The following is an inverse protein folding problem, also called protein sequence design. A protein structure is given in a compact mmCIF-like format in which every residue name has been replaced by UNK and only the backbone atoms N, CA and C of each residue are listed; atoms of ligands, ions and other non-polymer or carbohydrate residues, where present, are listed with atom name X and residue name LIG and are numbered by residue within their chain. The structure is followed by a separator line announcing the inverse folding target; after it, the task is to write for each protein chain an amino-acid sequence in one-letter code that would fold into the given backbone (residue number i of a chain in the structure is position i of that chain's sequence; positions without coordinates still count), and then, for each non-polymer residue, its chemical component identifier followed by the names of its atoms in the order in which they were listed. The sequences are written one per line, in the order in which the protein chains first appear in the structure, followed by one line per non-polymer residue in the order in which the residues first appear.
data_IF_179287185209
#
_entry.id   IF_179287185209
#
_cell.length_a   1.000
_cell.length_b   1.000
_cell.length_c   1.000
_cell.angle_alpha   90.00
_cell.angle_beta   90.00
_cell.angle_gamma   90.00
#
_symmetry.space_group_name_H-M   'P 1'
#
loop_
_entity.id
_entity.type
_entity.pdbx_description
1 polymer ?
#
# COMPACT_ATOMS: atom_id res chain seq x y z
N UNK A 1 16.19 -4.81 -22.31
CA UNK A 1 17.14 -5.64 -21.32
C UNK A 1 16.24 -6.53 -20.73
N UNK A 2 16.44 -7.81 -20.70
CA UNK A 2 16.00 -8.98 -19.98
C UNK A 2 16.33 -9.54 -19.11
N UNK A 3 16.57 -8.91 -17.87
CA UNK A 3 17.18 -9.18 -16.35
C UNK A 3 16.20 -10.44 -16.45
N UNK A 4 16.59 -11.55 -16.59
CA UNK A 4 15.98 -12.94 -15.84
C UNK A 4 16.74 -12.96 -14.55
N UNK A 5 15.54 -12.03 -13.14
CA UNK A 5 16.65 -12.64 -12.16
C UNK A 5 16.09 -14.34 -12.00
N UNK A 6 17.21 -14.63 -11.85
CA UNK A 6 16.97 -16.42 -11.39
C UNK A 6 16.60 -16.32 -9.66
N UNK A 7 15.23 -15.89 -9.76
CA UNK A 7 14.71 -16.18 -8.33
C UNK A 7 14.84 -17.89 -7.70
N UNK A 8 15.26 -17.38 -7.21
CA UNK A 8 15.67 -19.50 -6.12
C UNK A 8 14.88 -19.17 -4.82
N UNK A 9 14.10 -20.26 -3.41
CA UNK A 9 13.59 -20.43 -2.70
C UNK A 9 12.40 -19.71 -2.58
N UNK A 10 11.67 -19.09 -1.23
CA UNK A 10 10.82 -18.56 -0.91
C UNK A 10 11.01 -16.91 -1.15
N UNK A 11 9.68 -16.50 -1.78
CA UNK A 11 10.03 -14.96 -2.11
C UNK A 11 8.46 -13.84 -1.66
N UNK A 12 8.40 -12.91 -0.79
CA UNK A 12 7.24 -12.29 -0.81
C UNK A 12 7.22 -11.18 -1.44
N UNK A 13 6.36 -11.05 -2.38
CA UNK A 13 5.67 -9.38 -2.95
C UNK A 13 4.84 -8.59 -2.40
N UNK A 14 4.98 -7.34 -2.04
CA UNK A 14 3.73 -6.65 -1.45
C UNK A 14 3.26 -6.32 -2.95
N UNK A 15 1.78 -6.64 -3.36
CA UNK A 15 1.51 -6.08 -4.41
C UNK A 15 0.18 -4.64 -4.33
N UNK A 16 0.13 -4.19 -4.97
CA UNK A 16 -1.25 -3.33 -4.95
C UNK A 16 -1.75 -2.94 -6.31
N UNK A 17 -2.55 -3.04 -6.28
CA UNK A 17 -4.04 -3.29 -7.97
C UNK A 17 -4.65 -1.84 -7.17
N UNK A 18 -4.73 -0.70 -8.35
CA UNK A 18 -5.00 0.39 -8.13
C UNK A 18 -5.99 0.57 -9.23
N UNK A 19 -7.69 0.95 -9.07
CA UNK A 19 -8.46 1.25 -9.83
C UNK A 19 -8.30 2.57 -10.26
N UNK A 20 -8.64 2.37 -12.00
CA UNK A 20 -8.56 3.31 -12.56
C UNK A 20 -9.32 4.57 -12.51
N UNK A 21 -8.90 5.54 -12.04
CA UNK A 21 -9.78 7.28 -11.97
C UNK A 21 -10.44 6.67 -10.50
N UNK A 22 -9.60 5.64 -9.42
CA UNK A 22 -9.78 5.72 -8.15
C UNK A 22 -11.14 5.82 -7.33
N UNK A 23 -12.41 5.12 -8.49
CA UNK A 23 -13.87 4.79 -7.84
C UNK A 23 -14.08 4.45 -6.49
N UNK A 24 -14.87 4.65 -5.65
CA UNK A 24 -14.81 3.95 -4.25
C UNK A 24 -15.67 2.51 -4.45
N UNK A 25 -15.91 1.98 -5.60
CA UNK A 25 -17.01 0.56 -5.70
C UNK A 25 -16.43 -1.04 -5.33
N UNK A 26 -15.35 -0.61 -4.70
CA UNK A 26 -14.89 -2.02 -3.93
C UNK A 26 -15.17 -2.75 -2.63
N UNK A 27 -15.39 -1.47 -2.01
CA UNK A 27 -15.77 -1.56 -0.15
C UNK A 27 -16.09 0.15 0.46
N UNK A 28 -16.30 -0.46 1.67
CA UNK A 28 -16.83 0.66 2.33
C UNK A 28 -15.99 0.74 3.74
N UNK A 29 -15.52 1.98 3.83
CA UNK A 29 -14.87 1.91 5.55
C UNK A 29 -16.11 2.20 6.40
N UNK A 30 -16.14 1.37 7.44
CA UNK A 30 -17.39 1.93 8.42
C UNK A 30 -16.05 1.57 10.14
N UNK A 31 -16.68 2.96 10.91
CA UNK A 31 -16.05 3.33 11.93
C UNK A 31 -16.09 1.82 12.87
N UNK A 32 -15.19 1.73 13.88
CA UNK A 32 -15.68 0.68 14.45
C UNK A 32 -15.41 -1.00 13.99
N UNK A 33 -15.06 -1.29 12.34
CA UNK A 33 -14.96 -2.43 11.88
C UNK A 33 -13.48 -2.56 11.82
N UNK A 34 -12.61 -3.51 11.83
CA UNK A 34 -11.80 -3.71 11.71
C UNK A 34 -11.09 -4.03 10.18
N UNK A 35 -12.35 -4.55 9.34
CA UNK A 35 -12.17 -4.41 7.59
C UNK A 35 -12.70 -3.96 7.16
N UNK A 36 -12.75 -3.55 5.80
CA UNK A 36 -13.65 -3.13 4.83
C UNK A 36 -14.88 -3.38 4.67
N UNK A 37 -16.46 -3.07 4.55
CA UNK A 37 -17.18 -3.82 3.79
C UNK A 37 -16.83 -3.95 2.57
N UNK A 38 -16.91 -4.81 2.01
CA UNK A 38 -17.15 -5.39 0.67
C UNK A 38 -18.41 -5.15 0.05
N UNK A 39 -18.22 -4.58 -1.31
CA UNK A 39 -19.34 -4.15 -1.99
C UNK A 39 -19.20 -5.53 -3.07
N UNK A 40 -20.13 -5.34 -3.95
CA UNK A 40 -20.35 -6.42 -4.58
C UNK A 40 -19.41 -6.95 -5.76
N UNK A 41 -18.67 -5.37 -6.55
CA UNK A 41 -17.53 -5.30 -7.17
C UNK A 41 -16.09 -6.33 -6.21
N UNK A 42 -16.35 -5.58 -5.01
CA UNK A 42 -14.80 -6.40 -4.19
C UNK A 42 -15.56 -7.64 -3.61
N UNK A 43 -16.24 -8.34 -3.64
CA UNK A 43 -16.37 -10.01 -3.52
C UNK A 43 -15.98 -10.43 -5.03
N UNK A 44 -16.39 -10.12 -5.73
CA UNK A 44 -15.48 -10.63 -6.72
C UNK A 44 -14.38 -10.69 -6.77
N UNK A 45 -13.48 -9.63 -6.56
CA UNK A 45 -11.87 -8.92 -6.48
C UNK A 45 -11.35 -10.25 -5.28
N UNK A 46 -12.31 -10.09 -3.94
CA UNK A 46 -11.95 -11.82 -3.12
C UNK A 46 -12.29 -12.79 -3.59
N UNK A 47 -13.18 -13.11 -4.08
CA UNK A 47 -13.37 -14.59 -4.58
C UNK A 47 -12.00 -15.03 -5.60
N UNK A 48 -11.58 -13.91 -6.47
CA UNK A 48 -10.38 -14.28 -7.38
C UNK A 48 -9.00 -14.89 -6.46
N UNK A 49 -8.90 -13.59 -5.35
CA UNK A 49 -8.11 -13.39 -4.43
C UNK A 49 -7.79 -14.66 -3.55
N UNK A 50 -8.74 -15.50 -3.46
CA UNK A 50 -8.92 -16.54 -2.62
C UNK A 50 -8.29 -17.63 -3.82
N UNK A 51 -8.89 -18.21 -4.86
CA UNK A 51 -9.12 -18.96 -5.63
C UNK A 51 -7.58 -18.73 -6.24
N UNK A 52 -6.50 -17.67 -6.11
CA UNK A 52 -5.23 -17.75 -6.54
C UNK A 52 -4.18 -19.01 -6.50
N UNK A 53 -4.31 -19.79 -5.07
CA UNK A 53 -3.73 -20.77 -5.27
C UNK A 53 -4.22 -22.29 -5.83
N UNK A 54 -5.52 -22.07 -6.45
CA UNK A 54 -6.16 -23.47 -7.28
C UNK A 54 -5.28 -22.88 -8.80
N UNK A 55 -4.87 -21.89 -8.96
CA UNK A 55 -4.39 -21.38 -10.22
C UNK A 55 -2.94 -21.49 -10.51
N UNK A 56 -1.89 -21.52 -8.76
CA UNK A 56 -1.12 -21.35 -9.14
C UNK A 56 -0.44 -22.15 -7.44
N UNK A 57 -0.35 -23.53 -7.60
CA UNK A 57 0.03 -24.16 -6.45
C UNK A 57 1.13 -23.71 -5.45
N UNK A 58 2.39 -23.05 -6.51
CA UNK A 58 3.50 -22.47 -5.57
C UNK A 58 3.47 -21.07 -5.13
N UNK A 59 2.10 -20.75 -5.50
CA UNK A 59 1.98 -19.26 -5.34
C UNK A 59 0.35 -19.20 -3.84
N UNK A 60 0.95 -18.34 -2.98
CA UNK A 60 -0.15 -18.26 -1.96
C UNK A 60 -0.13 -16.87 -1.38
N UNK A 61 -1.65 -16.29 -1.39
CA UNK A 61 -1.91 -15.10 -1.14
C UNK A 61 -2.30 -14.66 0.71
N UNK A 62 -1.41 -14.40 1.47
CA UNK A 62 -1.59 -14.49 2.89
C UNK A 62 -2.55 -13.16 3.00
N UNK A 63 -1.65 -12.53 3.73
CA UNK A 63 -2.37 -11.27 3.95
C UNK A 63 -2.96 -9.85 2.92
N UNK A 64 -4.16 -9.64 3.04
CA UNK A 64 -4.88 -8.95 2.13
C UNK A 64 -5.83 -7.90 1.98
N UNK A 65 -6.45 -6.73 1.21
CA UNK A 65 -6.86 -5.78 1.93
C UNK A 65 -7.93 -4.94 1.02
N UNK A 66 -9.02 -4.80 1.04
CA UNK A 66 -9.75 -4.49 -0.57
C UNK A 66 -10.45 -3.32 0.05
N UNK A 67 -9.95 -2.48 -0.46
CA UNK A 67 -9.95 -0.94 -0.10
C UNK A 67 -10.96 -0.31 -1.01
N UNK A 68 -11.42 0.72 -0.76
CA UNK A 68 -12.81 1.25 -1.36
C UNK A 68 -12.11 0.92 -3.32
N UNK A 69 -11.21 1.66 -3.54
CA UNK A 69 -10.72 2.20 -4.78
C UNK A 69 -9.24 1.08 -5.15
N UNK A 70 -8.69 0.70 -4.25
CA UNK A 70 -7.66 -0.50 -4.32
C UNK A 70 -7.34 -1.97 -3.53
N UNK A 71 -6.70 -2.23 -3.78
CA UNK A 71 -6.47 -3.87 -3.36
C UNK A 71 -4.78 -3.45 -2.80
N UNK A 72 -4.55 -4.12 -1.48
CA UNK A 72 -3.26 -4.92 -1.23
C UNK A 72 -2.90 -5.95 -0.83
N UNK A 73 -2.24 -6.58 -1.44
CA UNK A 73 -1.96 -8.32 -0.88
C UNK A 73 -0.38 -8.71 -0.66
N UNK A 74 -0.22 -9.68 -0.01
CA UNK A 74 0.82 -10.23 0.45
C UNK A 74 0.83 -11.73 -0.79
N UNK A 75 1.76 -11.33 -1.42
CA UNK A 75 1.99 -12.70 -2.28
C UNK A 75 3.22 -13.41 -2.15
N UNK A 76 3.53 -14.83 -1.80
CA UNK A 76 4.27 -15.67 -1.17
C UNK A 76 4.24 -16.73 -2.60
N UNK A 77 5.79 -16.47 -3.31
CA UNK A 77 6.31 -17.43 -4.13
C UNK A 77 7.07 -18.75 -4.11
N UNK A 78 6.60 -20.07 -3.95
CA UNK A 78 7.96 -20.75 -4.23
C UNK A 78 8.61 -21.33 -5.10
N UNK A 79 9.85 -20.30 -5.37
CA UNK A 79 10.36 -20.99 -6.95
C UNK A 79 10.84 -21.91 -7.20
N UNK A 80 10.70 -22.86 -6.20
CA UNK A 80 11.25 -24.11 -6.16
C UNK A 80 10.82 -24.85 -6.84
N UNK A 81 9.43 -24.58 -6.72
CA UNK A 81 7.99 -25.54 -7.49
C UNK A 81 7.35 -24.40 -8.71
N UNK A 82 7.89 -23.11 -8.92
CA UNK A 82 7.49 -22.21 -10.27
C UNK A 82 8.38 -21.72 -10.67
N UNK A 83 9.98 -22.07 -11.09
CA UNK A 83 11.22 -21.26 -11.42
C UNK A 83 10.92 -20.28 -12.40
N UNK A 84 9.93 -20.27 -12.98
CA UNK A 84 9.14 -19.74 -14.57
C UNK A 84 8.03 -18.13 -13.70
N UNK A 85 7.74 -18.42 -12.68
CA UNK A 85 6.68 -17.93 -12.42
C UNK A 85 7.26 -15.81 -12.87
N UNK A 86 6.20 -15.26 -12.95
CA UNK A 86 5.96 -13.75 -13.19
C UNK A 86 5.34 -13.25 -11.85
N UNK A 87 5.45 -12.77 -10.66
CA UNK A 87 4.32 -11.61 -10.66
C UNK A 87 2.96 -10.96 -11.44
N UNK A 88 4.31 -10.00 -11.67
CA UNK A 88 3.76 -8.94 -12.41
C UNK A 88 2.70 -9.65 -13.55
N UNK A 89 3.21 -10.49 -14.24
CA UNK A 89 1.77 -10.96 -15.53
C UNK A 89 0.77 -11.49 -14.41
N UNK A 90 1.23 -12.57 -13.49
CA UNK A 90 0.29 -13.08 -12.59
C UNK A 90 -1.01 -12.40 -12.27
N UNK A 91 -0.45 -10.63 -12.16
CA UNK A 91 -1.27 -9.53 -11.30
C UNK A 91 -1.97 -9.11 -12.89
N UNK A 92 -1.23 -9.00 -13.83
CA UNK A 92 -2.11 -8.43 -14.53
C UNK A 92 -3.35 -9.24 -15.35
N UNK A 93 -3.28 -10.91 -15.17
CA UNK A 93 -4.00 -11.74 -15.73
C UNK A 93 -5.13 -11.72 -14.75
N UNK A 94 -4.71 -11.69 -13.57
CA UNK A 94 -5.66 -11.26 -12.05
C UNK A 94 -6.67 -10.09 -12.53
N UNK A 95 -5.84 -9.12 -12.61
CA UNK A 95 -6.69 -7.60 -12.53
C UNK A 95 -8.38 -8.32 -14.26
N UNK A 96 -7.82 -8.68 -15.85
CA UNK A 96 -8.35 -8.91 -16.48
C UNK A 96 -9.48 -10.09 -16.06
N UNK A 97 -9.21 -10.87 -15.34
CA UNK A 97 -9.89 -12.36 -15.05
C UNK A 97 -10.88 -10.81 -13.76
N UNK A 98 -10.47 -10.25 -13.51
CA UNK A 98 -11.81 -9.91 -12.40
C UNK A 98 -12.57 -8.88 -13.26
N UNK A 99 -11.74 -7.97 -14.33
CA UNK A 99 -12.64 -6.94 -14.90
C UNK A 99 -13.65 -8.11 -15.75
N UNK A 100 -13.39 -8.92 -16.43
CA UNK A 100 -14.19 -9.49 -17.61
C UNK A 100 -15.39 -10.38 -16.67
N UNK A 101 -15.11 -10.86 -15.22
CA UNK A 101 -15.85 -11.68 -14.45
C UNK A 101 -17.10 -10.49 -14.04
N UNK A 102 -16.67 -9.20 -13.39
CA UNK A 102 -17.10 -8.05 -13.18
C UNK A 102 -18.76 -7.71 -14.32
N UNK A 103 -18.19 -7.46 -15.63
CA UNK A 103 -18.80 -7.57 -16.70
C UNK A 103 -20.10 -8.45 -16.91
N UNK A 104 -19.81 -9.22 -16.59
CA UNK A 104 -20.34 -10.60 -17.19
C UNK A 104 -21.70 -10.59 -15.80
N UNK A 105 -21.05 -10.31 -14.87
CA UNK A 105 -21.90 -10.31 -13.56
C UNK A 105 -23.54 -9.81 -13.40
N UNK A 106 -23.67 -8.88 -14.30
CA UNK A 106 -25.09 -7.97 -14.50
C UNK A 106 -26.09 -8.03 -13.68
N UNK A 107 -25.37 -7.88 -12.43
CA UNK A 107 -26.28 -7.54 -10.88
C UNK A 107 -25.94 -9.17 -10.24
N UNK A 108 -25.82 -10.14 -10.73
CA UNK A 108 -25.54 -11.45 -10.12
C UNK A 108 -24.60 -11.28 -8.99
N UNK A 109 -24.64 -12.78 -7.94
CA UNK A 109 -23.50 -12.74 -7.11
C UNK A 109 -22.05 -13.30 -7.60
N UNK A 110 -21.09 -12.87 -6.53
CA UNK A 110 -19.92 -13.36 -7.04
C UNK A 110 -20.03 -14.47 -7.77
N UNK A 111 -18.67 -14.84 -9.05
CA UNK A 111 -18.36 -16.33 -8.94
C UNK A 111 -18.07 -17.17 -7.67
N UNK A 112 -18.48 -18.48 -8.23
CA UNK A 112 -18.24 -19.25 -6.76
C UNK A 112 -16.84 -19.84 -6.87
N UNK A 113 -15.95 -20.32 -6.04
CA UNK A 113 -14.54 -20.31 -6.16
C UNK A 113 -13.92 -21.39 -7.21
N UNK A 114 -14.36 -22.28 -7.38
CA UNK A 114 -14.20 -23.14 -8.86
C UNK A 114 -14.54 -22.72 -10.19
N UNK A 115 -15.22 -21.53 -9.93
CA UNK A 115 -15.67 -20.96 -11.58
C UNK A 115 -14.63 -20.16 -11.81
N UNK A 116 -14.45 -19.52 -10.40
CA UNK A 116 -13.21 -17.96 -10.43
C UNK A 116 -11.85 -18.96 -11.12
N UNK A 117 -11.38 -19.86 -10.68
CA UNK A 117 -10.20 -20.71 -10.82
C UNK A 117 -10.11 -20.65 -12.31
N UNK A 118 -11.44 -21.52 -12.84
CA UNK A 118 -11.47 -22.42 -14.00
C UNK A 118 -11.18 -20.74 -15.08
N UNK A 119 -12.02 -19.84 -15.16
CA UNK A 119 -12.11 -18.47 -15.42
C UNK A 119 -10.65 -17.85 -15.76
N UNK A 120 -10.42 -17.89 -14.21
CA UNK A 120 -8.50 -16.89 -14.51
C UNK A 120 -7.71 -17.83 -14.90
N UNK A 121 -7.95 -19.40 -15.09
CA UNK A 121 -6.84 -20.12 -15.40
C UNK A 121 -6.88 -19.64 -17.47
N UNK A 122 -8.15 -19.71 -17.65
CA UNK A 122 -8.77 -19.73 -19.01
C UNK A 122 -7.91 -18.47 -19.60
N UNK A 123 -8.47 -17.12 -18.57
CA UNK A 123 -7.31 -16.02 -19.08
C UNK A 123 -5.97 -16.16 -18.80
N UNK A 124 -5.24 -16.78 -18.14
CA UNK A 124 -3.83 -16.68 -18.11
C UNK A 124 -3.18 -17.67 -19.05
N UNK A 125 -4.02 -18.66 -19.67
CA UNK A 125 -3.52 -19.57 -20.88
C UNK A 125 -4.12 -18.76 -21.70
N UNK A 126 -4.67 -17.95 -22.35
CA UNK A 126 -4.68 -17.13 -23.67
C UNK A 126 -3.67 -15.63 -23.19
N UNK A 127 -3.41 -15.71 -22.59
CA UNK A 127 -2.44 -14.05 -22.36
C UNK A 127 -0.96 -14.35 -22.44
N UNK A 128 -0.65 -16.30 -21.69
CA UNK A 128 0.62 -16.74 -22.38
C UNK A 128 0.05 -17.56 -23.42
N UNK A 129 -0.69 -17.69 -24.46
CA UNK A 129 -0.35 -17.81 -25.94
C UNK A 129 -0.50 -16.70 -26.28
N UNK A 130 -0.52 -15.77 -26.17
CA UNK A 130 -0.85 -13.87 -26.76
C UNK A 130 0.88 -13.50 -26.56
N UNK A 131 1.50 -14.10 -25.43
CA UNK A 131 3.02 -13.77 -25.16
C UNK A 131 3.95 -14.35 -26.12
N UNK A 132 3.81 -15.84 -25.87
CA UNK A 132 4.75 -16.46 -26.96
C UNK A 132 4.43 -16.23 -28.71
N UNK A 133 3.09 -15.47 -29.15
CA UNK A 133 2.66 -15.07 -30.52
C UNK A 133 4.07 -13.94 -30.63
N UNK A 134 3.43 -12.79 -29.23
CA UNK A 134 4.63 -11.64 -29.82
C UNK A 134 5.73 -12.05 -29.71
N UNK A 135 6.50 -13.16 -28.71
CA UNK A 135 7.65 -13.42 -28.81
C UNK A 135 8.19 -13.62 -30.57
N UNK A 136 7.60 -15.04 -30.57
CA UNK A 136 7.44 -15.60 -32.40
C UNK A 136 8.03 -14.56 -33.40
N UNK A 137 6.99 -13.41 -33.32
CA UNK A 137 7.25 -12.08 -33.97
C UNK A 137 8.17 -11.53 -33.78
N UNK A 138 9.19 -11.00 -33.00
CA UNK A 138 9.92 -10.11 -32.47
C UNK A 138 10.91 -11.27 -32.99
N UNK A 139 11.24 -13.00 -32.67
CA UNK A 139 12.05 -13.35 -33.54
C UNK A 139 12.31 -13.65 -34.95
N UNK A 140 11.21 -13.22 -35.38
CA UNK A 140 11.33 -12.94 -36.38
C UNK A 140 11.65 -11.36 -37.60
N UNK A 141 12.02 -10.73 -36.48
CA UNK A 141 12.61 -9.32 -36.74
C UNK A 141 11.90 -8.20 -36.48
N UNK A 142 10.39 -8.69 -36.27
CA UNK A 142 9.26 -7.52 -35.36
C UNK A 142 9.80 -6.63 -34.99
N UNK A 143 10.06 -5.56 -34.30
CA UNK A 143 9.65 -4.85 -32.88
C UNK A 143 8.64 -4.96 -31.90
N UNK A 144 8.10 -4.47 -31.05
CA UNK A 144 7.34 -4.93 -30.22
C UNK A 144 6.27 -4.75 -30.47
N UNK A 145 5.97 -3.08 -30.85
CA UNK A 145 4.81 -2.26 -31.46
C UNK A 145 4.27 -3.10 -32.77
N UNK A 146 4.92 -3.11 -33.76
CA UNK A 146 4.46 -4.51 -34.75
C UNK A 146 4.46 -5.75 -35.27
N UNK A 147 4.58 -6.28 -34.04
CA UNK A 147 3.91 -7.31 -33.28
C UNK A 147 2.93 -7.57 -32.71
N UNK A 148 2.36 -6.17 -31.72
CA UNK A 148 1.47 -6.02 -30.70
C UNK A 148 0.65 -5.42 -32.36
N UNK A 149 0.56 -4.96 -33.11
CA UNK A 149 0.10 -4.38 -34.47
C UNK A 149 -0.30 -5.46 -35.41
N UNK A 150 0.23 -6.69 -35.70
CA UNK A 150 0.12 -7.58 -36.37
C UNK A 150 -0.98 -8.10 -35.44
N UNK A 151 -0.66 -9.15 -34.52
CA UNK A 151 -1.88 -9.52 -33.70
C UNK A 151 -2.98 -8.64 -33.51
N UNK A 152 -3.29 -7.28 -33.70
CA UNK A 152 -4.21 -6.65 -33.51
C UNK A 152 -4.74 -6.71 -34.74
N UNK A 153 -4.39 -6.61 -35.94
CA UNK A 153 -4.68 -7.35 -37.24
C UNK A 153 -5.59 -8.18 -37.02
N UNK A 154 -4.91 -9.27 -37.19
CA UNK A 154 -5.62 -11.03 -37.17
C UNK A 154 -6.78 -11.39 -36.01
N UNK A 155 -6.87 -10.19 -35.00
CA UNK A 155 -8.04 -10.54 -34.66
C UNK A 155 -9.22 -9.42 -34.93
N UNK A 156 -8.68 -8.34 -35.86
CA UNK A 156 -9.37 -7.85 -36.61
C UNK A 156 -10.11 -8.63 -37.85
N UNK A 157 -9.55 -9.50 -38.26
CA UNK A 157 -10.16 -10.59 -39.12
C UNK A 157 -11.85 -11.26 -38.99
N UNK A 158 -12.93 -10.82 -39.46
CA UNK A 158 -14.07 -10.76 -39.00
C UNK A 158 -14.35 -12.43 -39.06
N UNK A 159 -14.84 -12.90 -38.41
CA UNK A 159 -15.61 -14.61 -38.04
C UNK A 159 -16.37 -13.87 -38.78
N UNK A 160 -17.21 -15.23 -39.69
CA UNK A 160 -18.15 -15.10 -40.39
C UNK A 160 -19.46 -14.80 -39.43
N UNK A 161 -20.24 -14.06 -40.01
CA UNK A 161 -21.62 -13.72 -38.79
C UNK A 161 -22.30 -14.98 -38.61
N UNK A 162 -22.04 -15.66 -37.32
CA UNK A 162 -23.07 -16.64 -37.05
C UNK A 162 -24.03 -15.73 -36.66
N UNK A 163 -25.59 -15.58 -37.12
CA UNK A 163 -26.77 -14.62 -36.22
C UNK A 163 -26.95 -14.46 -35.20
N UNK A 164 -26.82 -13.72 -34.65
CA UNK A 164 -27.81 -13.74 -32.85
C UNK A 164 -27.38 -11.64 -34.04
N UNK A 165 -28.59 -11.12 -33.93
CA UNK A 165 -29.41 -10.23 -33.96
C UNK A 165 -29.90 -9.88 -32.46
N UNK A 166 -29.34 -8.78 -31.95
CA UNK A 166 -29.98 -8.46 -31.08
C UNK A 166 -28.79 -8.56 -29.39
N UNK A 167 -27.27 -8.71 -29.32
CA UNK A 167 -26.86 -8.18 -28.67
C UNK A 167 -26.64 -6.73 -28.05
N UNK A 168 -27.49 -5.94 -27.05
CA UNK A 168 -26.78 -4.94 -26.68
C UNK A 168 -25.32 -4.83 -26.66
N UNK A 169 -24.33 -3.94 -27.02
CA UNK A 169 -23.37 -3.15 -26.62
C UNK A 169 -22.96 -3.83 -24.92
N UNK A 170 -21.69 -4.65 -25.23
CA UNK A 170 -21.47 -4.93 -23.67
C UNK A 170 -21.72 -3.69 -22.74
N UNK A 171 -22.53 -3.33 -21.22
CA UNK A 171 -22.37 -2.24 -20.67
C UNK A 171 -20.94 -2.69 -20.21
N UNK A 172 -20.21 -1.24 -20.12
CA UNK A 172 -18.87 -1.28 -20.05
C UNK A 172 -18.88 -1.62 -18.07
N UNK A 173 -18.04 -2.24 -17.86
CA UNK A 173 -17.81 -2.75 -16.47
C UNK A 173 -17.61 -1.20 -15.90
N UNK A 174 -17.91 -1.01 -14.75
CA UNK A 174 -17.30 0.50 -13.99
C UNK A 174 -15.83 0.02 -13.59
N UNK A 175 -15.67 -1.40 -13.11
CA UNK A 175 -14.49 -1.85 -12.59
C UNK A 175 -13.14 -2.13 -13.89
N UNK A 176 -12.16 -1.17 -13.41
CA UNK A 176 -11.22 -0.97 -14.39
C UNK A 176 -9.81 -0.79 -13.73
N UNK A 177 -9.25 -1.65 -13.70
CA UNK A 177 -7.55 -1.12 -12.85
C UNK A 177 -6.43 -0.72 -13.86
N UNK A 178 -6.18 0.23 -13.16
CA UNK A 178 -4.63 0.87 -13.60
C UNK A 178 -3.98 -0.02 -14.15
N UNK A 179 -3.64 0.39 -15.18
CA UNK A 179 -2.54 -1.10 -16.11
C UNK A 179 -0.86 -1.19 -15.48
N UNK A 180 -0.87 -0.55 -14.59
CA UNK A 180 0.55 -0.45 -13.69
C UNK A 180 -0.15 -0.66 -12.51
N UNK A 181 0.25 -2.29 -12.15
CA UNK A 181 0.47 -2.59 -10.69
C UNK A 181 1.53 -2.56 -9.83
N UNK A 182 1.93 -1.96 -8.60
CA UNK A 182 2.64 -1.79 -7.60
C UNK A 182 3.29 -3.03 -7.12
N UNK A 183 4.73 -3.40 -7.50
CA UNK A 183 5.11 -4.51 -6.47
C UNK A 183 6.09 -4.22 -6.13
N UNK A 184 6.91 -4.54 -4.87
CA UNK A 184 7.62 -4.49 -4.18
C UNK A 184 8.63 -6.01 -3.62
N UNK A 185 8.85 -6.13 -3.47
CA UNK A 185 9.84 -7.38 -3.14
C UNK A 185 10.29 -6.84 -1.81
N UNK A 186 10.06 -7.99 -1.26
CA UNK A 186 10.69 -7.94 0.81
C UNK A 186 12.01 -8.68 0.53
N UNK A 187 12.98 -8.16 1.34
CA UNK A 187 14.05 -8.98 1.37
C UNK A 187 14.53 -9.47 2.92
N UNK A 188 13.68 -8.97 3.98
CA UNK A 188 13.71 -9.07 5.12
C UNK A 188 12.31 -9.68 5.98
N UNK A 189 12.89 -10.34 7.44
CA UNK A 189 11.40 -10.43 8.15
C UNK A 189 11.20 -9.32 8.64
N UNK A 190 11.97 -8.14 9.01
CA UNK A 190 11.36 -6.83 9.24
C UNK A 190 10.69 -6.53 8.12
N UNK A 191 11.14 -6.15 7.12
CA UNK A 191 10.13 -5.23 5.93
C UNK A 191 8.84 -5.93 5.81
N UNK A 192 8.78 -7.62 6.02
CA UNK A 192 7.31 -8.39 6.18
C UNK A 192 6.68 -7.87 7.05
N UNK A 193 7.33 -7.75 8.19
CA UNK A 193 6.61 -7.37 9.44
C UNK A 193 5.75 -6.24 9.10
N UNK A 194 6.34 -5.23 8.59
CA UNK A 194 6.15 -3.86 8.27
C UNK A 194 5.15 -3.86 7.34
N UNK A 195 5.07 -4.70 6.41
CA UNK A 195 4.34 -4.79 5.13
C UNK A 195 2.97 -5.46 5.62
N UNK A 196 2.71 -6.37 6.38
CA UNK A 196 1.79 -7.22 7.09
C UNK A 196 0.82 -6.09 7.64
N UNK A 197 1.93 -5.23 8.73
CA UNK A 197 1.12 -4.26 9.49
C UNK A 197 0.57 -3.27 8.76
N UNK A 198 1.49 -2.95 7.75
CA UNK A 198 0.62 -1.86 6.81
C UNK A 198 -0.76 -2.27 6.01
N UNK A 199 -1.03 -3.42 5.82
CA UNK A 199 -2.02 -4.02 5.12
C UNK A 199 -2.95 -3.81 6.15
N UNK A 200 -3.07 -4.59 7.40
CA UNK A 200 -3.76 -4.60 8.58
C UNK A 200 -4.68 -3.37 8.89
N UNK A 201 -3.68 -2.22 8.98
CA UNK A 201 -3.68 -0.87 9.31
C UNK A 201 -4.53 -0.31 8.38
N UNK A 202 -4.45 -0.42 7.42
CA UNK A 202 -4.48 0.45 5.76
C UNK A 202 -5.87 1.04 6.20
N UNK A 203 -7.13 0.14 6.47
CA UNK A 203 -8.24 0.78 6.94
C UNK A 203 -8.77 1.74 7.54
N UNK A 204 -8.10 1.02 8.60
CA UNK A 204 -7.98 2.64 10.56
C UNK A 204 -7.10 3.71 9.53
N UNK A 205 -5.84 3.59 9.20
CA UNK A 205 -5.37 5.33 8.28
C UNK A 205 -6.12 5.74 7.70
N UNK A 206 -6.79 5.02 6.85
CA UNK A 206 -7.60 5.84 5.58
C UNK A 206 -8.64 6.26 6.60
N UNK A 207 -9.41 5.99 7.51
CA UNK A 207 -10.66 6.44 8.01
C UNK A 207 -10.14 7.56 8.66
N UNK A 208 -8.52 7.71 9.62
CA UNK A 208 -7.98 8.72 10.51
C UNK A 208 -7.89 9.72 9.43
N UNK A 209 -7.41 9.43 8.57
CA UNK A 209 -7.48 10.61 7.39
C UNK A 209 -8.79 10.97 7.05
N UNK A 210 -9.62 10.55 6.66
CA UNK A 210 -11.26 10.91 6.64
C UNK A 210 -11.68 12.09 7.41
N UNK A 211 -11.69 11.26 8.75
CA UNK A 211 -12.18 12.02 9.66
C UNK A 211 -11.43 13.02 10.50
N UNK A 212 -10.26 13.10 10.12
CA UNK A 212 -9.11 14.63 10.58
C UNK A 212 -8.04 14.75 8.91
N UNK A 213 -8.91 15.14 8.25
CA UNK A 213 -7.73 15.66 7.35
C UNK A 213 -6.74 16.52 7.44
N UNK A 214 -7.30 17.62 8.26
CA UNK A 214 -6.40 18.67 8.56
C UNK A 214 -4.77 18.53 9.59
N UNK A 215 -4.57 17.28 10.21
CA UNK A 215 -4.09 16.51 10.83
C UNK A 215 -3.14 15.76 9.85
N UNK A 216 -3.42 15.29 8.65
CA UNK A 216 -2.46 14.78 7.19
C UNK A 216 -1.80 15.86 6.48
N UNK A 217 -2.50 17.28 6.73
CA UNK A 217 -1.63 18.40 5.70
C UNK A 217 -0.34 18.84 5.63
N UNK A 218 0.43 18.64 5.17
CA UNK A 218 2.25 18.89 4.96
C UNK A 218 1.23 20.86 5.11
N UNK A 219 1.96 21.04 6.07
CA UNK A 219 1.91 22.88 6.27
C UNK A 219 3.27 23.12 6.23
N UNK A 220 3.61 24.34 5.36
CA UNK A 220 5.29 24.84 4.85
C UNK A 220 5.67 26.24 5.87
N UNK A 221 6.55 26.73 5.79
CA UNK A 221 6.75 28.16 6.36
C UNK A 221 6.22 28.34 7.34
N UNK A 222 6.75 27.32 8.32
CA UNK A 222 5.55 27.54 9.72
C UNK A 222 6.68 28.70 10.78
N UNK A 223 6.44 29.93 11.05
CA UNK A 223 6.88 31.08 11.95
C UNK A 223 6.46 30.94 13.32
N UNK A 224 6.98 30.69 14.26
CA UNK A 224 6.71 30.21 15.78
C UNK A 224 7.78 30.61 16.46
N UNK A 225 7.56 31.44 17.54
CA UNK A 225 8.40 32.06 18.40
C UNK A 225 9.10 31.19 19.00
N UNK A 226 8.82 30.03 19.55
CA UNK A 226 9.83 28.58 19.26
C UNK A 226 11.26 27.93 18.47
N UNK A 227 10.28 28.64 17.62
CA UNK A 227 11.11 27.95 16.15
C UNK A 227 12.44 29.08 15.62
N UNK A 228 13.69 28.21 15.75
CA UNK A 228 14.60 29.20 15.37
C UNK A 228 14.22 29.81 13.43
N UNK A 229 14.25 31.53 12.97
CA UNK A 229 13.90 32.03 11.94
C UNK A 229 14.64 31.87 11.38
N UNK A 230 16.05 31.14 11.39
CA UNK A 230 16.71 31.01 10.16
C UNK A 230 16.74 29.30 9.11
N UNK A 231 15.65 29.01 9.29
CA UNK A 231 15.25 27.70 9.36
C UNK A 231 13.62 27.50 8.47
N UNK A 232 13.47 27.06 7.61
CA UNK A 232 12.14 27.06 6.92
C UNK A 232 11.57 25.96 7.24
N UNK A 233 10.57 25.87 8.45
CA UNK A 233 9.85 24.99 9.10
C UNK A 233 9.09 24.31 7.83
N UNK A 234 8.24 23.49 8.16
CA UNK A 234 7.49 22.27 7.62
C UNK A 234 6.96 21.23 8.70
N UNK A 235 5.47 21.28 8.69
CA UNK A 235 5.01 20.34 9.86
C UNK A 235 3.90 19.27 9.15
N UNK A 236 3.55 18.54 9.97
CA UNK A 236 2.61 17.72 9.77
C UNK A 236 1.35 17.25 11.14
N UNK A 237 0.41 17.57 11.68
CA UNK A 237 -0.45 16.83 13.15
C UNK A 237 -0.80 18.23 13.56
N UNK A 238 -0.66 18.33 14.71
CA UNK A 238 -1.29 18.58 15.71
C UNK A 238 -0.01 20.13 16.36
N UNK A 239 -0.65 21.51 15.44
CA UNK A 239 0.48 22.64 15.35
C UNK A 239 0.22 23.08 16.86
N UNK A 240 -1.01 23.18 17.38
CA UNK A 240 -1.27 23.84 18.80
C UNK A 240 -0.08 22.95 19.66
N UNK A 241 0.23 22.14 19.50
CA UNK A 241 1.58 21.39 20.51
C UNK A 241 3.04 22.63 20.71
N UNK A 242 3.09 23.40 19.59
CA UNK A 242 4.24 24.27 19.44
C UNK A 242 3.71 25.72 20.52
N UNK A 243 2.31 25.94 20.85
CA UNK A 243 2.12 26.73 22.06
C UNK A 243 2.60 26.43 23.53
N UNK A 244 2.54 25.03 23.79
CA UNK A 244 2.97 24.56 24.88
C UNK A 244 4.26 25.41 25.87
N UNK A 245 3.73 25.32 26.96
CA UNK A 245 4.49 26.30 28.14
C UNK A 245 5.27 25.40 28.50
N UNK A 246 5.13 24.17 28.62
CA UNK A 246 6.52 23.34 28.96
C UNK A 246 6.71 21.79 27.86
N UNK A 247 7.78 22.18 27.46
CA UNK A 247 8.93 21.73 26.17
C UNK A 247 9.95 20.88 27.04
N UNK A 248 10.21 19.75 26.88
CA UNK A 248 11.19 18.78 27.30
C UNK A 248 12.24 18.23 26.31
N UNK A 249 12.96 18.33 26.02
CA UNK A 249 13.67 17.72 24.50
C UNK A 249 14.55 17.05 25.46
N UNK A 250 14.42 15.74 24.60
CA UNK A 250 14.90 14.19 24.83
C UNK A 250 15.74 14.00 23.41
N UNK A 251 16.95 13.55 24.56
CA UNK A 251 18.38 13.46 23.77
C UNK A 251 18.71 12.15 24.34
N UNK A 252 18.72 10.93 23.93
CA UNK A 252 19.15 9.84 24.37
C UNK A 252 20.43 9.41 23.70
N UNK A 253 21.93 9.14 23.96
CA UNK A 253 22.79 9.04 23.35
C UNK A 253 22.93 7.60 22.65
N UNK A 254 23.73 7.34 21.60
CA UNK A 254 23.77 6.14 21.32
C UNK A 254 24.73 5.16 22.00
N UNK A 255 25.96 6.18 23.01
CA UNK A 255 26.94 5.76 24.07
C UNK A 255 26.10 4.55 25.19
N UNK A 256 24.62 4.92 25.71
CA UNK A 256 24.72 3.75 26.64
C UNK A 256 23.76 3.27 26.63
N UNK A 257 23.25 2.13 27.02
CA UNK A 257 22.30 0.82 26.95
C UNK A 257 21.04 1.29 26.96
N UNK A 258 20.39 0.89 26.93
CA UNK A 258 19.01 0.59 27.17
C UNK A 258 18.31 0.40 28.56
N UNK A 259 19.35 0.22 29.47
CA UNK A 259 19.15 -0.37 31.20
C UNK A 259 19.78 0.93 31.26
N UNK A 260 20.36 1.98 31.04
CA UNK A 260 21.55 3.32 31.66
C UNK A 260 20.60 4.12 31.12
N UNK A 261 19.62 3.90 30.01
CA UNK A 261 18.47 5.49 30.25
C UNK A 261 17.49 5.21 30.63
N UNK A 262 16.89 3.93 31.47
CA UNK A 262 15.91 2.96 32.21
C UNK A 262 15.23 5.09 33.34
N UNK A 263 16.48 5.00 33.56
CA UNK A 263 15.65 6.18 34.71
C UNK A 263 15.78 7.02 34.27
N UNK A 264 16.01 8.02 32.95
CA UNK A 264 15.66 9.14 32.25
C UNK A 264 14.44 8.80 31.53
N UNK A 265 14.51 7.87 30.59
CA UNK A 265 13.23 7.31 29.94
C UNK A 265 11.94 6.99 31.08
N UNK A 266 11.96 6.79 32.01
CA UNK A 266 10.85 7.22 33.01
C UNK A 266 10.35 8.40 33.42
N UNK A 267 11.53 9.22 33.75
CA UNK A 267 11.39 10.41 34.09
C UNK A 267 10.54 11.41 33.07
N UNK A 268 11.17 10.93 32.04
CA UNK A 268 10.77 11.87 30.61
C UNK A 268 9.05 11.77 30.54
N UNK A 269 8.69 9.81 30.61
CA UNK A 269 7.45 9.97 30.54
C UNK A 269 6.20 10.40 31.45
N UNK A 270 7.03 10.09 32.99
CA UNK A 270 6.51 10.97 34.08
C UNK A 270 6.11 12.39 33.66
N UNK A 271 7.14 13.33 33.48
CA UNK A 271 6.98 14.65 32.68
C UNK A 271 5.75 14.51 31.24
N UNK A 272 5.75 13.49 31.01
CA UNK A 272 4.48 13.74 30.13
C UNK A 272 3.01 13.22 30.49
N UNK A 273 3.06 12.75 31.26
CA UNK A 273 1.74 12.78 32.15
C UNK A 273 1.82 13.63 32.50
N UNK A 274 2.41 14.82 33.19
CA UNK A 274 1.91 16.01 33.87
C UNK A 274 2.07 16.80 33.18
N UNK A 275 1.71 16.96 31.55
CA UNK A 275 1.10 17.58 30.52
C UNK A 275 2.59 18.36 29.52
N UNK A 276 3.99 17.72 29.65
CA UNK A 276 4.90 18.24 29.23
C UNK A 276 4.82 17.35 27.99
N UNK A 277 5.42 18.58 26.44
CA UNK A 277 5.34 18.15 25.38
C UNK A 277 7.09 17.94 25.06
N UNK A 278 7.10 16.20 24.81
CA UNK A 278 8.45 15.93 24.76
C UNK A 278 8.68 15.91 23.32
N UNK A 279 10.00 16.43 22.99
CA UNK A 279 10.44 16.60 21.67
C UNK A 279 11.87 15.71 21.60
N UNK A 280 12.12 14.99 20.16
CA UNK A 280 12.82 14.33 19.85
C UNK A 280 12.83 13.74 18.79
N UNK A 281 14.48 13.24 17.92
CA UNK A 281 14.21 12.63 16.80
C UNK A 281 13.91 11.36 17.00
N UNK A 282 13.59 10.72 17.81
CA UNK A 282 13.40 9.29 17.84
C UNK A 282 13.80 8.15 17.14
N UNK A 283 15.40 8.46 16.90
CA UNK A 283 16.33 7.76 16.12
C UNK A 283 17.21 6.89 16.71
N UNK A 284 17.81 7.07 18.23
CA UNK A 284 18.40 6.14 18.60
C UNK A 284 17.64 4.99 19.39
N UNK A 285 18.45 3.93 19.79
CA UNK A 285 17.39 3.12 20.45
C UNK A 285 16.44 3.65 21.72
N UNK A 286 17.47 4.35 22.53
CA UNK A 286 16.75 5.21 23.77
C UNK A 286 15.43 5.92 23.67
N UNK A 287 15.60 6.94 22.38
CA UNK A 287 14.62 7.15 22.02
C UNK A 287 13.44 6.80 21.32
N UNK A 288 13.77 5.53 20.48
CA UNK A 288 12.79 5.34 19.89
C UNK A 288 12.09 4.32 21.16
N UNK A 289 12.69 3.87 22.36
CA UNK A 289 12.04 2.93 23.52
C UNK A 289 11.05 4.10 24.73
N UNK A 290 11.77 5.10 24.44
CA UNK A 290 10.83 6.11 24.52
C UNK A 290 9.53 6.65 23.70
N UNK A 291 9.47 6.80 22.83
CA UNK A 291 8.37 7.47 21.71
C UNK A 291 7.68 6.09 22.00
N UNK A 292 7.94 4.70 21.70
CA UNK A 292 7.00 3.67 22.16
C UNK A 292 6.03 3.64 23.95
N UNK A 293 6.68 4.01 24.89
CA UNK A 293 6.05 4.45 26.15
C UNK A 293 5.33 5.68 26.15
N UNK A 294 5.84 6.56 25.33
CA UNK A 294 4.41 7.85 25.38
C UNK A 294 3.58 7.44 24.41
N UNK A 295 3.59 6.56 23.69
CA UNK A 295 2.76 6.26 22.56
C UNK A 295 1.45 5.26 23.59
N UNK A 296 2.03 4.30 24.37
CA UNK A 296 1.45 3.81 25.70
C UNK A 296 0.89 4.40 26.65
N UNK A 297 1.43 6.13 26.78
CA UNK A 297 1.12 6.55 27.85
C UNK A 297 -0.28 7.44 27.50
N UNK A 298 -1.15 7.45 28.53
CA UNK A 298 -2.75 8.26 27.74
C UNK A 298 -2.24 9.60 28.12
N UNK A 299 -2.91 10.29 27.18
CA UNK A 299 -2.55 11.86 26.95
C UNK A 299 -0.92 12.09 27.15
N UNK A 300 -0.21 11.52 27.02
CA UNK A 300 1.21 11.94 26.23
C UNK A 300 1.38 13.03 25.13
N UNK A 301 1.90 13.64 25.36
CA UNK A 301 2.25 14.68 23.87
C UNK A 301 3.55 15.25 23.19
N UNK A 302 3.90 14.85 22.20
CA UNK A 302 5.12 14.79 21.53
C UNK A 302 5.52 15.47 20.50
N UNK A 303 6.40 15.56 20.01
CA UNK A 303 6.81 16.67 18.73
C UNK A 303 7.92 15.81 17.88
N UNK A 304 7.74 14.66 17.13
CA UNK A 304 8.79 13.88 16.25
C UNK A 304 9.48 14.98 15.30
N UNK A 305 10.85 15.44 15.68
CA UNK A 305 11.85 16.25 14.36
C UNK A 305 12.31 15.04 13.61
N UNK A 306 12.58 15.44 12.54
CA UNK A 306 12.38 14.50 11.48
C UNK A 306 14.00 15.42 10.82
N UNK A 307 14.94 14.59 10.54
CA UNK A 307 16.23 14.64 10.22
C UNK A 307 16.22 15.19 8.54
N UNK A 308 15.14 15.39 8.11
CA UNK A 308 15.50 15.77 6.55
C UNK A 308 14.07 16.39 6.29
N UNK A 309 14.05 17.40 4.99
CA UNK A 309 13.08 18.13 5.19
C UNK A 309 11.55 16.65 4.93
N UNK A 310 10.42 17.39 4.96
CA UNK A 310 9.15 16.34 5.01
C UNK A 310 8.89 16.84 3.74
N UNK A 311 8.86 15.58 3.24
CA UNK A 311 8.19 15.23 1.75
C UNK A 311 6.86 15.46 1.47
N UNK A 312 6.42 16.43 0.45
CA UNK A 312 5.38 17.16 -0.58
C UNK A 312 4.34 15.79 -0.10
N UNK A 313 4.22 14.74 -0.09
CA UNK A 313 3.89 13.44 -0.26
C UNK A 313 4.48 12.56 0.57
N UNK A 314 3.88 12.84 2.43
CA UNK A 314 5.05 12.65 3.34
C UNK A 314 3.51 11.45 3.90
N UNK A 315 4.08 9.99 4.40
CA UNK A 315 2.65 9.02 4.29
C UNK A 315 3.41 8.74 6.11
N UNK A 316 2.57 8.95 6.83
CA UNK A 316 3.15 8.40 8.21
C UNK A 316 3.02 7.22 8.17
N UNK A 317 3.32 6.22 9.21
CA UNK A 317 3.67 5.27 9.89
C UNK A 317 1.90 4.93 10.61
N UNK A 318 2.02 3.63 10.65
CA UNK A 318 0.24 3.79 10.87
C UNK A 318 0.10 4.12 12.22
N UNK A 319 1.16 3.90 13.26
CA UNK A 319 1.41 4.15 14.56
C UNK A 319 1.32 5.59 14.79
N UNK A 320 2.04 6.67 13.69
CA UNK A 320 2.12 8.10 13.90
C UNK A 320 0.93 8.47 13.05
N UNK A 321 0.19 7.78 12.35
CA UNK A 321 -1.01 8.26 11.90
C UNK A 321 -2.36 8.21 12.99
N UNK A 322 -2.22 7.09 13.62
CA UNK A 322 -2.84 7.25 14.80
C UNK A 322 -3.21 8.21 15.91
N UNK A 323 -1.66 8.77 16.19
CA UNK A 323 -1.14 9.73 17.39
C UNK A 323 -1.49 11.19 16.53
N UNK A 324 -1.34 10.94 15.27
CA UNK A 324 -2.15 12.09 14.83
C UNK A 324 -3.44 12.96 14.74
N UNK A 325 -4.02 11.51 14.63
CA UNK A 325 -5.43 11.35 14.59
C UNK A 325 -5.76 11.88 16.25
N UNK A 326 -5.09 11.15 16.82
CA UNK A 326 -5.87 11.83 18.31
C UNK A 326 -4.91 12.53 18.76
N UNK A 327 -4.64 13.93 18.12
CA UNK A 327 -3.82 15.33 18.30
C UNK A 327 -2.75 15.09 19.77
N UNK A 328 -2.14 14.18 19.26
CA UNK A 328 -0.87 13.74 20.66
C UNK A 328 0.23 14.11 19.77
N UNK A 329 0.43 14.30 18.52
CA UNK A 329 1.30 14.54 17.67
C UNK A 329 1.98 15.43 17.08
N UNK A 330 2.99 16.01 16.21
CA UNK A 330 3.74 17.07 15.99
C UNK A 330 4.41 16.33 15.20
N UNK A 331 4.75 16.79 13.57
CA UNK A 331 6.02 15.91 12.96
C UNK A 331 6.04 17.28 12.48
N UNK A 332 7.73 17.11 12.81
CA UNK A 332 8.39 18.84 12.44
C UNK A 332 9.67 18.91 11.71
N UNK A 333 10.08 19.47 10.57
CA UNK A 333 11.54 19.05 9.87
C UNK A 333 11.71 21.04 9.82
N UNK A 334 12.76 21.44 10.06
CA UNK A 334 13.67 22.68 9.70
C UNK A 334 14.53 22.68 8.27
N UNK A 335 14.47 21.09 7.81
CA UNK A 335 15.36 21.25 6.95
C UNK A 335 14.75 21.56 5.35
N UNK A 336 15.39 21.89 4.43
CA UNK A 336 15.14 22.07 3.31
C UNK A 336 15.38 20.55 2.42
N UNK A 337 16.76 19.67 2.74
CA UNK A 337 17.17 18.86 1.71
C UNK A 337 16.68 17.55 2.03
N UNK A 338 16.12 16.52 1.38
CA UNK A 338 14.97 15.39 1.13
C UNK A 338 15.99 14.16 2.05
N UNK A 339 17.61 14.82 1.96
CA UNK A 339 18.29 13.35 2.24
C UNK A 339 18.78 13.75 3.73
N UNK A 340 18.72 12.64 4.55
CA UNK A 340 19.06 12.50 5.84
C UNK A 340 20.66 13.12 5.85
N UNK A 341 20.70 13.81 6.67
CA UNK A 341 22.57 14.27 7.31
C UNK A 341 22.87 13.30 8.09
#
# INVERSE_FOLDING_TARGET
MNLTFRHSGLQFFFITLTLEGRPQILSRLVEGEARPVLLPAGEVVQAYLRTFHAVYPAVTISDRVIMPDHVHFLMIVRYDQAPGFNPLWASFALMKAIEAAEAQRNGGDAPAPPEAAAHFAGILAHERATAARIERFMHQGLTRAEALARLGALRAQPTPPQGVRGAQPPVRSALRFDRRAYIELSFDARQLKAIRRYIQLNPARALWKHHHPDRFLRITNIRHAILDPAHVWSAMGNLTLLGSPFFVHARLTLKKSLAEHEPMIAELVEKARRGAVIVSGFISPGEVELLKRLKATPNARFVKMLPCALPPRYDPSAEDSRELAADRMLILSGFTNTTPH
#
